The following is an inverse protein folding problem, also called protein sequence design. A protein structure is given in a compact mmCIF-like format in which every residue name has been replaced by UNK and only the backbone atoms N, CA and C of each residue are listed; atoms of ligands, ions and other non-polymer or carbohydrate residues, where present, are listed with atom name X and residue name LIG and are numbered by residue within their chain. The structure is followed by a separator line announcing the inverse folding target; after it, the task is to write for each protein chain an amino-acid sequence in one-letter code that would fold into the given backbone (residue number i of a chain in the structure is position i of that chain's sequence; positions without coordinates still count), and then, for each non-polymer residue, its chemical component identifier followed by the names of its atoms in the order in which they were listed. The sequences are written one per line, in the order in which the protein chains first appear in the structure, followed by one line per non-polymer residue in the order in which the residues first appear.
data_IF_078656458504
#
_entry.id   IF_078656458504
#
_cell.length_a   1.000
_cell.length_b   1.000
_cell.length_c   1.000
_cell.angle_alpha   90.00
_cell.angle_beta   90.00
_cell.angle_gamma   90.00
#
_symmetry.space_group_name_H-M   'P 1'
#
loop_
_entity.id
_entity.type
_entity.pdbx_description
1 polymer ?
#
# COMPACT_ATOMS: atom_id res chain seq x y z
N UNK A 1 25.12 -11.95 -10.56
CA UNK A 1 24.22 -12.47 -9.36
C UNK A 1 23.11 -11.09 -9.26
N UNK A 2 22.07 -11.83 -9.85
CA UNK A 2 20.64 -11.05 -10.01
C UNK A 2 20.52 -10.57 -8.58
N UNK A 3 20.13 -9.67 -8.31
CA UNK A 3 19.99 -8.67 -6.41
C UNK A 3 18.55 -9.24 -6.11
N UNK A 4 18.47 -9.73 -5.03
CA UNK A 4 17.37 -10.05 -4.36
C UNK A 4 16.37 -8.91 -5.08
N UNK A 5 14.89 -8.50 -4.87
CA UNK A 5 13.55 -7.90 -5.30
C UNK A 5 13.19 -7.04 -3.87
N UNK A 6 13.42 -6.15 -4.89
CA UNK A 6 13.35 -4.77 -3.94
C UNK A 6 11.75 -4.27 -3.78
N UNK A 7 10.74 -4.58 -2.78
CA UNK A 7 9.63 -3.88 -2.72
C UNK A 7 9.78 -2.32 -2.20
N UNK A 8 9.07 -1.42 -2.68
CA UNK A 8 8.68 -0.30 -2.09
C UNK A 8 7.43 -0.49 -1.28
N UNK A 9 6.94 -0.18 -0.04
CA UNK A 9 5.97 -0.22 1.05
C UNK A 9 5.38 0.98 1.33
N UNK A 10 4.51 1.80 1.18
CA UNK A 10 4.14 2.43 1.81
C UNK A 10 2.87 2.72 2.78
N UNK A 11 2.86 2.91 3.81
CA UNK A 11 1.84 3.02 5.11
C UNK A 11 1.64 4.50 5.85
N UNK A 12 1.05 4.57 6.00
CA UNK A 12 0.51 6.38 6.40
C UNK A 12 -0.27 6.39 7.87
N UNK A 13 -0.03 5.48 8.10
CA UNK A 13 -1.04 5.26 9.66
C UNK A 13 -0.83 3.90 10.28
N UNK A 14 -0.93 3.80 11.64
CA UNK A 14 -0.46 2.41 12.42
C UNK A 14 -1.44 1.12 11.99
N UNK A 15 -2.96 1.28 11.67
CA UNK A 15 -3.48 0.44 10.96
C UNK A 15 -2.49 -0.66 9.60
N UNK A 16 -2.14 0.73 9.00
CA UNK A 16 -1.39 0.33 7.65
C UNK A 16 -0.10 -0.15 8.13
N UNK A 17 0.48 0.12 9.10
CA UNK A 17 1.80 -0.16 9.31
C UNK A 17 1.68 -1.73 10.16
N UNK A 18 0.36 -2.13 11.27
CA UNK A 18 0.37 -3.73 11.45
C UNK A 18 -0.13 -4.81 9.80
N UNK A 19 -0.62 -3.94 8.90
CA UNK A 19 -1.16 -4.58 7.44
C UNK A 19 0.09 -4.89 6.53
N UNK A 20 0.88 -4.17 6.66
CA UNK A 20 2.39 -3.86 6.15
C UNK A 20 3.46 -5.07 6.76
N UNK A 21 3.41 -5.04 8.01
CA UNK A 21 4.49 -5.65 8.85
C UNK A 21 3.90 -7.48 8.22
N UNK A 22 2.12 -7.64 8.29
CA UNK A 22 2.07 -9.11 8.16
C UNK A 22 2.23 -9.59 6.56
N UNK A 23 2.19 -8.14 5.85
CA UNK A 23 2.58 -8.67 4.11
C UNK A 23 4.31 -9.11 4.12
N UNK A 24 4.70 -7.97 4.54
CA UNK A 24 6.61 -8.35 4.63
C UNK A 24 6.56 -9.85 4.99
N UNK A 25 6.45 -9.94 6.51
CA UNK A 25 6.46 -11.21 6.68
C UNK A 25 5.91 -12.78 6.19
N UNK A 26 4.95 -13.07 5.33
CA UNK A 26 4.57 -13.35 4.72
C UNK A 26 5.37 -13.86 3.22
N UNK A 27 5.86 -12.52 2.89
CA UNK A 27 6.59 -12.51 1.75
C UNK A 27 7.90 -13.20 1.81
N UNK A 28 8.47 -12.80 3.34
CA UNK A 28 9.85 -13.26 3.62
C UNK A 28 9.78 -14.64 3.34
N UNK A 29 8.88 -15.20 4.07
CA UNK A 29 8.30 -17.00 4.06
C UNK A 29 8.35 -17.29 2.80
N UNK A 30 7.42 -16.79 2.02
CA UNK A 30 7.44 -16.92 0.76
C UNK A 30 8.39 -17.50 -0.48
N UNK A 31 9.56 -16.45 0.04
CA UNK A 31 10.82 -16.22 -0.68
C UNK A 31 12.24 -16.61 0.19
N UNK A 32 11.84 -17.67 0.83
CA UNK A 32 12.97 -18.04 1.84
C UNK A 32 14.12 -17.10 2.55
N UNK A 33 13.51 -15.65 2.37
CA UNK A 33 14.53 -14.51 2.79
C UNK A 33 14.95 -14.15 1.86
N UNK A 34 14.70 -14.08 1.05
CA UNK A 34 15.05 -13.86 -0.98
C UNK A 34 14.47 -12.35 -1.27
N UNK A 35 14.38 -11.17 -0.52
CA UNK A 35 13.74 -10.05 -0.49
C UNK A 35 13.48 -8.65 -0.07
N UNK A 36 13.75 -7.72 -0.88
CA UNK A 36 14.21 -6.44 0.50
C UNK A 36 12.86 -5.84 0.15
N UNK A 37 13.41 -4.77 1.64
CA UNK A 37 12.00 -3.99 1.90
C UNK A 37 12.69 -2.55 1.92
N UNK A 38 11.73 -1.45 1.45
CA UNK A 38 12.28 0.35 1.79
C UNK A 38 11.19 0.90 1.52
N UNK A 39 10.95 1.68 2.31
CA UNK A 39 9.79 2.77 2.06
C UNK A 39 9.56 3.48 3.25
N UNK A 40 8.26 3.26 3.60
CA UNK A 40 7.76 4.36 4.83
C UNK A 40 6.61 3.63 5.44
N UNK A 41 6.97 3.09 6.91
CA UNK A 41 6.24 2.49 7.43
C UNK A 41 6.53 2.76 9.23
N UNK A 42 5.50 2.29 9.84
CA UNK A 42 5.72 2.30 11.50
C UNK A 42 7.04 0.86 12.08
N UNK A 43 6.56 0.50 13.39
CA UNK A 43 8.01 0.32 14.30
C UNK A 43 7.21 -0.75 13.69
N UNK A 44 6.02 -1.52 13.07
CA UNK A 44 5.92 -2.95 12.91
C UNK A 44 6.78 -3.38 11.53
N UNK A 45 6.77 -2.50 10.48
CA UNK A 45 7.01 -2.81 9.26
C UNK A 45 8.94 -2.22 9.41
N UNK A 46 8.67 -1.98 10.56
CA UNK A 46 10.68 -1.28 10.61
C UNK A 46 11.02 -2.74 11.42
N UNK A 47 10.39 -3.33 12.52
CA UNK A 47 10.84 -4.64 13.10
C UNK A 47 10.91 -6.23 11.72
N UNK A 48 9.74 -5.92 10.80
CA UNK A 48 10.15 -6.80 9.83
C UNK A 48 11.35 -6.05 8.61
N UNK A 49 12.88 -5.20 9.31
CA UNK A 49 13.31 -5.02 8.52
C UNK A 49 13.07 -3.88 7.23
N UNK A 50 12.05 -3.59 6.90
CA UNK A 50 11.71 -2.04 6.55
C UNK A 50 12.88 -0.88 6.99
N UNK A 51 13.23 0.25 5.82
CA UNK A 51 14.10 1.23 5.89
C UNK A 51 13.42 2.27 5.47
N UNK A 52 12.57 2.54 6.79
CA UNK A 52 11.73 4.01 6.25
C UNK A 52 12.79 5.16 6.47
N UNK A 53 12.38 5.72 4.77
CA UNK A 53 12.60 7.23 4.46
C UNK A 53 12.68 8.66 5.32
N UNK A 54 11.53 8.33 6.25
CA UNK A 54 11.28 9.31 7.28
C UNK A 54 10.28 8.70 7.97
N UNK A 55 9.82 9.23 9.61
CA UNK A 55 9.10 8.53 10.27
C UNK A 55 7.39 8.55 9.64
N UNK A 56 6.82 7.49 9.45
CA UNK A 56 5.39 7.53 9.33
C UNK A 56 4.84 8.49 9.93
N UNK A 57 4.48 9.20 10.87
CA UNK A 57 3.89 10.22 11.50
C UNK A 57 4.06 11.22 10.46
N UNK A 58 4.75 11.65 9.67
CA UNK A 58 4.87 12.77 8.98
C UNK A 58 3.72 12.65 7.98
N UNK A 59 3.15 11.44 7.68
CA UNK A 59 1.98 11.25 6.66
C UNK A 59 0.64 11.16 7.03
N UNK A 60 0.47 11.30 8.71
CA UNK A 60 -0.77 11.24 9.51
C UNK A 60 -1.25 12.58 9.62
N UNK A 61 -1.83 12.19 8.61
CA UNK A 61 -2.92 13.79 8.37
C UNK A 61 -3.94 13.83 9.66
N UNK A 62 -4.17 13.55 10.79
CA UNK A 62 -5.40 13.70 11.42
C UNK A 62 -5.90 15.10 11.74
N UNK A 63 -7.28 15.12 11.66
CA UNK A 63 -8.08 16.06 11.50
C UNK A 63 -7.97 17.26 10.74
N UNK A 64 -9.25 17.52 10.12
CA UNK A 64 -9.38 18.69 9.33
C UNK A 64 -9.26 20.23 9.63
N UNK A 65 -8.73 20.39 11.15
CA UNK A 65 -8.25 21.69 11.66
C UNK A 65 -7.02 22.09 11.74
N UNK A 66 -6.22 20.69 11.76
CA UNK A 66 -4.78 21.33 11.74
C UNK A 66 -4.02 21.26 10.72
N UNK A 67 -4.77 20.86 9.43
CA UNK A 67 -3.74 20.36 8.45
C UNK A 67 -3.57 21.34 7.08
N UNK A 68 -3.66 22.40 7.01
CA UNK A 68 -3.04 23.71 5.94
C UNK A 68 -2.29 23.75 6.74
N UNK A 69 -1.19 24.42 7.75
CA UNK A 69 0.16 24.48 7.50
C UNK A 69 1.13 23.11 7.78
N UNK A 70 -0.07 21.74 7.69
CA UNK A 70 1.63 20.35 7.37
C UNK A 70 0.90 20.32 5.73
N UNK A 71 0.53 21.31 5.12
CA UNK A 71 0.15 20.88 3.24
C UNK A 71 1.42 20.42 2.37
N UNK A 72 2.22 21.70 2.80
CA UNK A 72 3.73 21.98 2.12
C UNK A 72 4.69 20.91 2.66
N UNK A 73 4.80 20.54 4.12
CA UNK A 73 5.50 19.48 4.54
C UNK A 73 4.83 18.25 3.58
N UNK A 74 3.75 17.77 3.29
CA UNK A 74 3.55 16.17 3.02
C UNK A 74 3.75 16.26 0.92
N UNK A 75 3.69 18.00 0.88
CA UNK A 75 4.52 17.79 -0.82
C UNK A 75 5.54 17.27 -0.33
N UNK A 76 6.31 18.13 -0.36
CA UNK A 76 7.97 17.49 0.12
C UNK A 76 7.91 15.84 0.47
N UNK A 77 7.65 15.41 1.11
CA UNK A 77 7.61 14.18 1.19
C UNK A 77 7.17 12.95 0.26
N UNK A 78 6.01 13.64 -0.22
CA UNK A 78 5.70 12.94 -1.88
C UNK A 78 6.65 13.23 -2.64
N UNK A 79 7.44 13.94 -3.24
CA UNK A 79 8.17 14.80 -4.23
C UNK A 79 9.80 13.35 -3.56
N UNK A 80 10.26 13.41 -2.44
CA UNK A 80 11.25 12.81 -1.89
C UNK A 80 10.78 11.44 -2.34
N UNK A 81 9.67 10.52 -1.98
CA UNK A 81 9.15 9.14 -2.14
C UNK A 81 9.21 8.94 -3.48
N UNK A 82 8.99 9.93 -4.69
CA UNK A 82 8.46 9.93 -6.17
C UNK A 82 9.98 9.83 -6.00
N UNK A 83 10.77 10.87 -5.96
CA UNK A 83 12.77 10.71 -6.41
C UNK A 83 13.00 9.00 -5.86
N UNK A 84 12.97 8.98 -4.79
CA UNK A 84 13.62 7.26 -4.06
C UNK A 84 13.05 6.27 -5.81
N UNK A 85 11.90 6.56 -5.52
CA UNK A 85 11.43 5.34 -6.43
C UNK A 85 11.84 5.51 -7.39
N UNK A 86 11.82 6.87 -8.30
CA UNK A 86 12.39 6.36 -9.70
C UNK A 86 14.24 5.94 -9.68
N UNK A 87 14.87 6.88 -8.47
CA UNK A 87 16.38 6.33 -8.30
C UNK A 87 16.47 4.50 -7.87
N UNK A 88 15.52 4.00 -7.35
CA UNK A 88 15.64 2.45 -6.54
C UNK A 88 14.95 1.76 -7.89
N UNK A 89 14.39 1.89 -8.44
CA UNK A 89 13.05 0.86 -10.00
C UNK A 89 13.10 0.17 -9.01
N UNK A 90 12.04 -0.31 -7.95
CA UNK A 90 11.56 -1.34 -7.35
C UNK A 90 11.15 -2.15 -8.08
N UNK A 91 10.80 -3.79 -7.52
CA UNK A 91 10.01 -4.28 -8.55
C UNK A 91 8.66 -4.26 -8.41
N UNK A 92 7.89 -3.90 -7.03
CA UNK A 92 7.01 -3.45 -7.46
C UNK A 92 6.88 -1.81 -6.13
N UNK A 93 5.74 -1.35 -6.10
CA UNK A 93 5.28 -0.24 -5.19
C UNK A 93 3.94 -0.88 -4.46
N UNK A 94 4.05 -0.96 -3.07
CA UNK A 94 2.51 -1.40 -2.35
C UNK A 94 2.50 -0.25 -1.29
N UNK A 95 0.98 -0.03 -2.22
CA UNK A 95 0.71 1.20 -1.02
C UNK A 95 -0.62 1.08 -0.49
N UNK A 96 -0.40 1.20 1.65
CA UNK A 96 -1.34 0.97 2.00
C UNK A 96 -2.42 1.49 2.64
N UNK A 97 -3.84 1.74 2.62
CA UNK A 97 -4.32 2.77 2.79
C UNK A 97 -3.91 3.78 2.32
N UNK A 98 -4.61 5.13 3.40
CA UNK A 98 -4.28 6.40 3.26
C UNK A 98 -4.23 7.23 2.34
N UNK A 99 -5.41 7.20 1.58
CA UNK A 99 -5.66 7.59 0.41
C UNK A 99 -5.43 8.92 0.22
N UNK A 100 -5.13 9.77 0.91
CA UNK A 100 -4.86 11.43 1.07
C UNK A 100 -2.99 11.67 0.47
N UNK A 101 -2.21 10.34 1.03
CA UNK A 101 -1.03 10.22 0.68
C UNK A 101 -0.65 9.81 -0.83
N UNK A 102 -1.41 8.19 -0.56
CA UNK A 102 -0.82 7.02 -1.35
C UNK A 102 -1.57 7.32 -2.64
N UNK A 103 -2.56 7.94 -2.85
CA UNK A 103 -2.81 8.56 -4.24
C UNK A 103 -2.16 9.48 -4.91
N UNK A 104 -2.28 10.62 -4.37
CA UNK A 104 -1.37 11.81 -4.68
C UNK A 104 0.28 11.29 -5.01
N UNK A 105 0.66 10.29 -3.91
CA UNK A 105 2.02 9.79 -4.69
C UNK A 105 2.25 9.14 -6.14
N UNK A 106 0.77 8.29 -6.06
CA UNK A 106 0.80 7.06 -7.42
C UNK A 106 0.49 8.03 -8.44
N UNK A 107 0.33 9.21 -8.25
CA UNK A 107 -0.58 10.12 -9.44
C UNK A 107 0.41 11.44 -10.20
N UNK A 108 1.73 11.46 -8.73
CA UNK A 108 2.77 12.17 -9.19
C UNK A 108 3.92 11.62 -9.86
N UNK A 109 3.86 9.92 -9.43
CA UNK A 109 4.96 9.07 -10.09
C UNK A 109 4.54 9.37 -11.65
N UNK A 110 3.42 9.51 -12.21
CA UNK A 110 3.30 9.18 -13.63
C UNK A 110 3.16 8.14 -14.36
N UNK A 111 3.32 8.00 -15.27
CA UNK A 111 3.86 6.71 -16.04
C UNK A 111 5.29 6.27 -15.68
N UNK A 112 5.55 5.42 -15.12
CA UNK A 112 6.78 4.54 -14.65
C UNK A 112 6.20 3.05 -14.68
N UNK A 113 7.48 2.33 -15.69
CA UNK A 113 7.54 0.88 -15.80
C UNK A 113 8.14 0.08 -14.29
N UNK A 114 6.65 0.48 -13.24
CA UNK A 114 6.49 -0.07 -12.07
C UNK A 114 5.54 -0.75 -11.65
N UNK A 115 5.08 -1.79 -11.54
CA UNK A 115 3.83 -2.09 -10.73
C UNK A 115 3.59 -1.51 -9.59
N UNK A 116 2.14 -1.03 -9.55
CA UNK A 116 1.74 -0.57 -8.50
C UNK A 116 0.12 -1.23 -7.66
N UNK A 117 0.36 -1.80 -6.83
CA UNK A 117 -0.45 -2.70 -5.79
C UNK A 117 -1.09 -1.30 -4.57
N UNK A 118 -2.29 -1.38 -4.61
CA UNK A 118 -3.08 -0.77 -3.41
C UNK A 118 -3.34 -1.76 -2.77
N UNK A 119 -3.23 -2.34 -1.22
CA UNK A 119 -3.76 -2.78 -0.03
C UNK A 119 -4.91 -1.53 0.54
N UNK A 120 -5.83 -2.68 1.08
CA UNK A 120 -7.45 -2.34 1.56
C UNK A 120 -7.84 -1.00 0.39
N UNK A 121 -9.47 -1.03 0.09
CA UNK A 121 -9.95 -0.57 -0.31
C UNK A 121 -10.51 0.11 0.23
N UNK A 122 -10.88 1.79 -0.35
CA UNK A 122 -11.33 3.01 0.48
C UNK A 122 -12.57 2.60 0.41
N UNK A 123 -13.41 2.51 2.21
CA UNK A 123 -15.08 2.23 1.76
C UNK A 123 -16.07 3.18 1.37
N UNK A 124 -15.07 4.25 1.25
CA UNK A 124 -16.49 5.36 0.39
C UNK A 124 -16.37 4.50 -1.53
N UNK A 125 -16.19 3.71 -1.68
CA UNK A 125 -16.57 2.70 -3.18
C UNK A 125 -17.96 2.57 -3.01
N UNK A 126 -18.63 1.82 -2.53
CA UNK A 126 -19.61 1.54 -2.74
C UNK A 126 -21.01 2.74 -2.67
N UNK A 127 -20.59 3.96 -2.25
CA UNK A 127 -21.08 5.32 -2.61
C UNK A 127 -20.46 6.16 -3.62
N UNK A 128 -19.56 6.21 -4.13
CA UNK A 128 -19.21 6.73 -5.13
C UNK A 128 -18.47 5.96 -6.38
N UNK A 129 -19.11 5.18 -7.49
CA UNK A 129 -18.47 4.97 -8.31
C UNK A 129 -17.71 5.48 -8.97
N UNK A 130 -17.44 6.60 -9.23
CA UNK A 130 -16.44 7.35 -10.41
C UNK A 130 -15.12 7.19 -9.88
N UNK A 131 -15.32 7.07 -8.33
CA UNK A 131 -13.70 6.91 -8.08
C UNK A 131 -12.92 5.82 -7.84
N UNK A 132 -14.18 4.25 -8.97
CA UNK A 132 -13.52 3.25 -8.84
C UNK A 132 -12.56 3.01 -10.03
N UNK A 133 -12.86 3.53 -11.37
CA UNK A 133 -12.26 4.22 -12.60
C UNK A 133 -11.13 4.75 -11.91
N UNK A 134 -11.08 6.02 -10.84
CA UNK A 134 -10.03 6.62 -10.68
C UNK A 134 -9.17 5.50 -10.09
N UNK A 135 -8.96 4.25 -8.87
CA UNK A 135 -8.40 3.38 -8.95
C UNK A 135 -7.89 2.93 -9.96
N UNK A 136 -8.65 2.21 -11.12
CA UNK A 136 -8.14 1.69 -12.26
C UNK A 136 -7.29 2.11 -12.97
N UNK A 137 -6.95 3.43 -13.06
CA UNK A 137 -6.44 3.99 -13.66
C UNK A 137 -4.57 4.95 -13.27
N UNK A 138 -5.09 4.54 -11.65
CA UNK A 138 -3.79 4.76 -10.80
C UNK A 138 -3.07 3.53 -10.51
N UNK A 139 -3.73 2.09 -10.04
CA UNK A 139 -3.02 1.07 -9.49
C UNK A 139 -3.29 -0.29 -10.89
N UNK A 140 -2.08 -1.13 -10.64
CA UNK A 140 -2.44 -2.53 -11.43
C UNK A 140 -3.14 -3.67 -10.70
N UNK A 141 -2.79 -3.43 -9.20
CA UNK A 141 -3.69 -4.74 -8.14
C UNK A 141 -4.26 -3.73 -7.31
N UNK A 142 -5.13 -4.91 -7.14
CA UNK A 142 -5.41 -4.06 -5.76
C UNK A 142 -6.22 -5.33 -5.06
N UNK A 143 -5.45 -5.59 -3.09
CA UNK A 143 -5.56 -6.34 -2.35
C UNK A 143 -6.88 -6.44 -1.85
N UNK A 144 -8.17 -6.77 -1.75
CA UNK A 144 -9.20 -6.26 -1.14
C UNK A 144 -9.37 -7.31 0.08
N UNK A 145 -10.41 -6.54 1.65
CA UNK A 145 -10.65 -7.31 2.71
C UNK A 145 -11.89 -7.88 2.82
N UNK A 146 -12.68 -7.74 1.66
CA UNK A 146 -14.09 -8.07 1.48
C UNK A 146 -14.41 -8.90 0.55
N UNK A 147 -14.95 -9.90 0.13
CA UNK A 147 -15.06 -10.60 -1.00
C UNK A 147 -16.17 -9.81 -2.15
N UNK A 148 -16.88 -8.88 -1.56
CA UNK A 148 -18.00 -8.31 -2.32
C UNK A 148 -16.76 -7.39 -3.19
N UNK A 149 -16.17 -6.59 -2.30
CA UNK A 149 -15.13 -5.49 -3.05
C UNK A 149 -14.94 -5.54 -4.57
N UNK A 150 -14.48 -6.97 -4.51
CA UNK A 150 -13.85 -6.72 -6.36
C UNK A 150 -14.65 -6.72 -7.61
N UNK A 151 -15.61 -7.12 -7.16
CA UNK A 151 -16.73 -6.83 -8.29
C UNK A 151 -17.05 -4.77 -8.77
N UNK A 152 -16.31 -4.28 -7.75
CA UNK A 152 -16.98 -2.69 -8.13
C UNK A 152 -15.54 -2.33 -8.91
N UNK A 153 -14.70 -2.97 -8.54
CA UNK A 153 -13.16 -2.79 -9.51
C UNK A 153 -12.84 -3.55 -10.45
N UNK A 154 -13.36 -4.77 -10.70
CA UNK A 154 -12.87 -5.57 -11.95
C UNK A 154 -14.14 -4.79 -13.01
N UNK A 155 -15.28 -4.62 -12.36
CA UNK A 155 -16.26 -4.17 -13.61
C UNK A 155 -15.31 -2.91 -14.03
N UNK A 156 -14.40 -1.85 -13.76
CA UNK A 156 -13.32 -1.06 -14.07
C UNK A 156 -12.19 -1.25 -14.68
N UNK A 157 -11.78 -2.77 -14.80
CA UNK A 157 -10.86 -3.36 -15.47
C UNK A 157 -9.72 -3.54 -14.13
N UNK A 158 -9.78 -3.41 -13.24
CA UNK A 158 -8.61 -3.20 -12.09
C UNK A 158 -8.64 -4.78 -11.42
N UNK A 159 -7.79 -5.37 -11.76
CA UNK A 159 -7.95 -6.59 -11.08
C UNK A 159 -7.47 -7.03 -9.66
N UNK A 160 -8.01 -7.66 -9.33
CA UNK A 160 -8.25 -7.34 -7.50
C UNK A 160 -7.88 -9.13 -7.04
N UNK A 161 -7.54 -9.23 -5.77
CA UNK A 161 -7.23 -10.06 -4.93
C UNK A 161 -8.26 -9.83 -3.37
N UNK A 162 -8.93 -11.02 -3.35
CA UNK A 162 -9.58 -10.95 -1.79
C UNK A 162 -8.30 -11.82 -0.76
N UNK A 163 -8.00 -10.76 0.21
CA UNK A 163 -7.03 -11.22 1.27
C UNK A 163 -7.59 -11.34 2.70
N UNK A 164 -8.47 -11.42 2.96
CA UNK A 164 -9.06 -11.42 4.11
C UNK A 164 -9.13 -10.48 5.05
N UNK A 165 -10.18 -10.33 5.98
CA UNK A 165 -9.56 -9.57 6.78
C UNK A 165 -8.85 -9.90 8.56
N UNK A 166 -7.68 -9.20 8.45
CA UNK A 166 -7.49 -8.89 9.51
C UNK A 166 -7.65 -9.42 11.41
N UNK A 167 -8.58 -8.87 11.50
CA UNK A 167 -9.76 -8.66 12.38
C UNK A 167 -10.56 -10.19 12.77
N UNK A 168 -10.69 -11.15 11.69
CA UNK A 168 -11.47 -12.13 11.39
C UNK A 168 -10.30 -13.17 11.55
N UNK A 169 -9.17 -13.02 11.00
CA UNK A 169 -7.87 -13.98 10.85
C UNK A 169 -7.34 -14.17 12.20
N UNK A 170 -7.58 -13.50 13.09
CA UNK A 170 -6.85 -13.62 14.51
C UNK A 170 -5.50 -13.40 14.90
N UNK A 171 -5.33 -12.87 13.85
CA UNK A 171 -3.75 -12.05 13.68
C UNK A 171 -2.71 -12.73 13.24
N UNK A 172 -3.28 -13.87 12.45
CA UNK A 172 -2.35 -15.07 11.47
C UNK A 172 -2.26 -13.71 10.23
N UNK A 173 -1.56 -13.14 9.90
CA UNK A 173 -1.59 -12.48 8.14
C UNK A 173 -1.37 -13.51 7.09
N UNK A 174 -1.22 -14.91 7.32
CA UNK A 174 -0.81 -16.00 6.39
C UNK A 174 -1.87 -17.31 5.78
N UNK A 175 -3.27 -16.66 6.42
CA UNK A 175 -4.01 -17.14 6.44
C UNK A 175 -5.19 -17.11 5.30
N UNK A 176 -4.62 -16.40 4.52
CA UNK A 176 -5.41 -16.15 3.12
C UNK A 176 -5.62 -17.38 2.08
N UNK A 177 -4.98 -18.29 2.18
CA UNK A 177 -5.46 -19.76 1.88
C UNK A 177 -6.85 -19.86 2.14
N UNK A 178 -7.30 -20.21 3.38
CA UNK A 178 -8.52 -20.54 3.80
C UNK A 178 -9.66 -19.78 3.00
N UNK A 179 -9.23 -18.50 2.73
CA UNK A 179 -10.73 -18.04 2.49
C UNK A 179 -10.50 -17.48 0.51
N UNK A 180 -9.67 -18.24 0.00
CA UNK A 180 -9.77 -18.03 -1.92
C UNK A 180 -10.31 -19.04 -2.37
N UNK A 181 -11.16 -19.63 -1.26
CA UNK A 181 -11.96 -20.95 -2.19
C UNK A 181 -13.14 -20.56 -1.71
N UNK A 182 -13.79 -19.67 -2.12
CA UNK A 182 -15.26 -19.36 -2.71
C UNK A 182 -15.90 -18.36 -3.63
#
# INVERSE_FOLDING_TARGET
MEEDPLLFLVAGEPSGDQLGAGLMAALRDISDNHIRFVGIGGEQMAAQGLKSLFPMAELSVMGLVEVLPRVPRLFRRIRQTVHMIRCLQPAAIVTIDSPGFTFRLVRRLGNIDVPRIHYVAPTVWAWKPGRAKIMAHLFDHLMVLLPFERQYFEQEGLSCTYVGHPAAMGGDPGAGEKFRVE
#
